data_IF_620555342115
#
_entry.id   IF_620555342115
#
_cell.length_a   1.000
_cell.length_b   1.000
_cell.length_c   1.000
_cell.angle_alpha   90.00
_cell.angle_beta   90.00
_cell.angle_gamma   90.00
#
_symmetry.space_group_name_H-M   'P 1'
#
loop_
_entity.id
_entity.type
_entity.pdbx_description
1 polymer ?
#
# COMPACT_ATOMS: atom_id res chain seq x y z
N UNK A 1 -18.80 -50.74 1.71
CA UNK A 1 -17.88 -50.03 1.18
C UNK A 1 -16.54 -50.92 1.90
N UNK A 2 -15.74 -51.05 3.02
CA UNK A 2 -15.36 -51.72 3.20
C UNK A 2 -15.15 -52.88 4.56
N UNK A 3 -15.73 -52.34 5.33
CA UNK A 3 -15.91 -53.07 6.88
C UNK A 3 -16.91 -54.01 6.52
N UNK A 4 -17.70 -53.94 5.35
CA UNK A 4 -19.17 -54.69 5.25
C UNK A 4 -19.31 -55.67 3.70
N UNK A 5 -18.07 -55.12 3.55
CA UNK A 5 -17.76 -55.99 2.11
C UNK A 5 -18.84 -55.91 0.87
N UNK A 6 -19.33 -54.77 1.35
CA UNK A 6 -20.43 -54.28 0.18
C UNK A 6 -20.02 -53.96 -0.99
N UNK A 7 -20.18 -53.65 -2.34
CA UNK A 7 -19.67 -53.55 -3.58
C UNK A 7 -20.49 -52.33 -4.17
N UNK A 8 -21.22 -52.60 -4.07
CA UNK A 8 -22.30 -51.19 -4.79
C UNK A 8 -23.12 -50.82 -4.07
N UNK A 9 -22.55 -50.34 -3.27
CA UNK A 9 -23.23 -49.31 -1.61
C UNK A 9 -22.53 -47.67 -2.95
N UNK A 10 -23.84 -46.63 -3.63
CA UNK A 10 -23.63 -45.64 -3.51
C UNK A 10 -23.55 -44.50 -2.20
N UNK A 11 -22.66 -43.27 -2.76
CA UNK A 11 -23.19 -42.73 -2.16
C UNK A 11 -23.79 -41.44 -1.26
N UNK A 12 -24.22 -41.25 0.02
CA UNK A 12 -25.38 -41.08 0.45
C UNK A 12 -25.57 -39.24 0.01
N UNK A 13 -26.91 -39.12 -0.43
CA UNK A 13 -27.17 -37.66 -1.62
C UNK A 13 -26.99 -37.14 -0.31
N UNK A 14 -27.07 -37.12 0.97
CA UNK A 14 -26.54 -35.89 1.42
C UNK A 14 -24.92 -35.36 1.78
N UNK A 15 -24.52 -36.37 1.55
CA UNK A 15 -22.72 -35.88 1.48
C UNK A 15 -22.53 -35.68 0.30
N UNK A 16 -23.23 -36.00 -1.13
CA UNK A 16 -22.77 -35.20 -2.20
C UNK A 16 -23.37 -33.96 -2.55
N UNK A 17 -24.96 -33.22 -1.80
CA UNK A 17 -25.41 -32.47 -1.89
C UNK A 17 -24.44 -31.40 -0.92
N UNK A 18 -24.01 -32.20 -0.15
CA UNK A 18 -23.14 -30.97 1.17
C UNK A 18 -21.57 -30.75 0.25
N UNK A 19 -20.98 -31.31 0.09
CA UNK A 19 -19.75 -31.65 -0.56
C UNK A 19 -19.95 -30.46 -2.26
N UNK A 20 -20.77 -31.01 -2.96
CA UNK A 20 -21.24 -29.79 -4.54
C UNK A 20 -21.66 -28.76 -3.85
N UNK A 21 -22.67 -28.34 -3.13
CA UNK A 21 -22.76 -27.04 -2.34
C UNK A 21 -21.53 -26.57 -1.76
N UNK A 22 -20.56 -26.67 -1.39
CA UNK A 22 -19.50 -26.61 -0.30
C UNK A 22 -18.88 -26.18 -1.16
N UNK A 23 -18.12 -26.82 -2.41
CA UNK A 23 -17.33 -26.65 -3.89
C UNK A 23 -18.02 -25.61 -4.21
N UNK A 24 -19.41 -25.19 -4.57
CA UNK A 24 -20.07 -24.39 -5.61
C UNK A 24 -19.98 -23.02 -4.81
N UNK A 25 -20.00 -22.83 -3.45
CA UNK A 25 -19.59 -21.43 -2.89
C UNK A 25 -18.00 -21.72 -2.80
N UNK A 26 -17.58 -22.15 -2.42
CA UNK A 26 -15.65 -21.83 -2.64
C UNK A 26 -15.48 -21.49 -3.39
N UNK A 27 -15.26 -21.90 -4.87
CA UNK A 27 -15.51 -21.26 -6.10
C UNK A 27 -15.80 -20.27 -6.68
N UNK A 28 -17.06 -19.63 -6.01
CA UNK A 28 -17.87 -18.66 -6.14
C UNK A 28 -16.93 -17.35 -5.27
N UNK A 29 -16.91 -18.00 -3.95
CA UNK A 29 -16.03 -17.17 -3.07
C UNK A 29 -14.51 -16.85 -3.26
N UNK A 30 -13.86 -17.70 -4.04
CA UNK A 30 -12.57 -17.63 -4.31
C UNK A 30 -12.72 -16.76 -5.67
N UNK A 31 -13.05 -16.44 -6.88
CA UNK A 31 -13.26 -15.83 -7.51
C UNK A 31 -13.57 -13.66 -7.11
N UNK A 32 -14.43 -13.91 -6.37
CA UNK A 32 -14.68 -12.52 -5.56
C UNK A 32 -13.33 -11.97 -5.06
N UNK A 33 -12.82 -13.11 -4.47
CA UNK A 33 -11.65 -12.40 -3.28
C UNK A 33 -10.47 -12.32 -4.33
N UNK A 34 -10.72 -13.03 -5.49
CA UNK A 34 -9.19 -12.64 -6.29
C UNK A 34 -8.90 -11.37 -6.82
N UNK A 35 -9.91 -10.56 -6.54
CA UNK A 35 -10.11 -8.97 -7.34
C UNK A 35 -10.36 -8.15 -8.15
N UNK A 36 -10.76 -7.42 -8.08
CA UNK A 36 -10.97 -6.76 -9.45
C UNK A 36 -10.16 -6.40 -10.75
N UNK A 37 -10.44 -6.23 -11.63
CA UNK A 37 -10.17 -6.42 -13.02
C UNK A 37 -9.91 -4.79 -12.89
N UNK A 38 -8.69 -4.13 -13.50
CA UNK A 38 -8.30 -3.33 -14.12
C UNK A 38 -8.55 -2.55 -15.56
N UNK A 39 -8.65 -1.50 -15.78
CA UNK A 39 -8.71 -1.04 -17.56
C UNK A 39 -7.40 -1.50 -17.70
N UNK A 40 -7.15 -1.84 -19.15
CA UNK A 40 -6.20 -2.00 -19.61
C UNK A 40 -5.33 -0.79 -20.32
N UNK A 41 -6.29 0.49 -20.41
CA UNK A 41 -5.73 2.18 -20.86
C UNK A 41 -5.12 2.57 -19.61
N UNK A 42 -4.10 2.65 -20.13
CA UNK A 42 -3.66 3.43 -19.40
C UNK A 42 -3.70 5.10 -18.71
N UNK A 43 -4.85 5.74 -19.94
CA UNK A 43 -5.29 7.15 -19.89
C UNK A 43 -6.07 7.32 -18.62
N UNK A 44 -7.02 5.64 -18.68
CA UNK A 44 -7.81 5.68 -17.26
C UNK A 44 -6.94 6.67 -16.29
N UNK A 45 -5.86 5.44 -15.44
CA UNK A 45 -5.45 6.50 -14.19
C UNK A 45 -4.72 7.26 -14.33
N UNK A 46 -4.36 7.88 -15.09
CA UNK A 46 -4.09 9.53 -15.96
C UNK A 46 -4.99 10.40 -15.58
N UNK A 47 -6.39 10.16 -15.77
CA UNK A 47 -7.18 11.43 -16.02
C UNK A 47 -7.39 11.93 -14.90
N UNK A 48 -7.48 11.29 -13.64
CA UNK A 48 -7.32 11.96 -12.47
C UNK A 48 -5.87 12.37 -11.56
N UNK A 49 -4.90 12.13 -12.04
CA UNK A 49 -3.50 13.11 -11.81
C UNK A 49 -3.53 14.60 -12.33
N UNK A 50 -3.25 15.41 -11.39
CA UNK A 50 -3.13 16.74 -12.38
C UNK A 50 -1.52 17.19 -12.09
N UNK A 51 -1.10 18.43 -13.15
CA UNK A 51 0.43 18.82 -13.04
C UNK A 51 1.10 18.64 -11.91
N UNK A 52 0.02 19.39 -11.17
CA UNK A 52 0.94 19.73 -9.72
C UNK A 52 1.50 18.30 -8.82
N UNK A 53 0.78 17.14 -9.15
CA UNK A 53 0.93 15.69 -8.91
C UNK A 53 2.13 14.82 -9.89
N UNK A 54 2.92 15.42 -10.67
CA UNK A 54 3.43 15.02 -11.71
C UNK A 54 4.42 15.86 -11.85
N UNK A 55 4.32 17.10 -11.50
CA UNK A 55 5.55 18.12 -11.74
C UNK A 55 7.05 18.20 -10.72
N UNK A 56 6.26 17.22 -9.38
CA UNK A 56 6.18 17.32 -8.33
C UNK A 56 7.54 16.14 -8.21
N UNK A 57 8.82 16.15 -8.33
CA UNK A 57 10.20 15.50 -8.50
C UNK A 57 11.07 15.60 -7.01
N UNK A 58 10.49 14.44 -6.39
CA UNK A 58 11.33 14.20 -4.76
C UNK A 58 12.79 13.70 -5.15
N UNK A 59 13.12 13.78 -6.09
CA UNK A 59 15.24 13.27 -6.03
C UNK A 59 15.83 15.08 -6.40
N UNK A 60 14.11 16.15 -6.84
CA UNK A 60 15.02 17.30 -6.61
C UNK A 60 14.49 18.21 -6.01
N UNK A 61 13.98 18.14 -4.84
CA UNK A 61 13.38 18.81 -3.84
C UNK A 61 14.88 19.75 -3.06
N UNK A 62 14.34 21.29 -3.46
CA UNK A 62 15.11 22.01 -2.43
C UNK A 62 14.32 22.95 -1.23
N UNK A 63 14.87 22.74 -0.46
CA UNK A 63 14.41 23.15 1.01
C UNK A 63 14.57 24.72 1.53
N UNK A 64 15.14 25.35 0.57
CA UNK A 64 15.30 27.10 1.09
C UNK A 64 14.24 27.26 0.02
N UNK A 65 12.88 27.36 0.58
CA UNK A 65 11.64 27.87 0.07
C UNK A 65 10.88 29.20 0.97
N UNK A 66 9.84 29.85 0.52
CA UNK A 66 9.19 30.26 1.55
C UNK A 66 8.37 29.81 2.83
N UNK A 67 8.24 28.45 3.00
CA UNK A 67 7.81 27.58 3.68
C UNK A 67 8.47 27.58 5.22
N UNK A 68 9.77 27.53 4.38
CA UNK A 68 10.87 27.58 5.72
C UNK A 68 10.51 28.78 7.22
N UNK A 69 10.36 29.54 6.45
CA UNK A 69 9.89 31.26 6.88
C UNK A 69 8.21 30.92 7.49
N UNK A 70 7.55 30.84 6.94
CA UNK A 70 5.98 30.64 7.26
C UNK A 70 5.63 29.63 7.92
N UNK A 71 6.81 28.45 8.19
CA UNK A 71 6.02 27.22 9.12
C UNK A 71 7.10 26.71 10.24
N UNK A 72 8.47 27.96 10.52
CA UNK A 72 9.24 27.26 11.03
C UNK A 72 8.65 27.24 12.90
N UNK A 73 9.04 25.96 13.58
CA UNK A 73 8.85 24.99 14.51
C UNK A 73 9.38 26.64 15.65
N UNK A 74 9.11 26.99 16.70
CA UNK A 74 9.60 27.81 17.74
C UNK A 74 10.83 27.33 17.81
N UNK A 75 10.85 25.90 18.23
CA UNK A 75 12.22 25.57 19.14
C UNK A 75 13.42 25.58 18.00
N UNK A 76 13.21 26.26 16.96
CA UNK A 76 14.72 26.41 15.68
C UNK A 76 14.93 28.19 15.79
N UNK A 77 14.61 28.70 16.60
CA UNK A 77 14.73 30.06 16.45
C UNK A 77 15.80 30.64 17.43
N UNK A 78 15.74 29.74 18.48
CA UNK A 78 17.00 29.85 19.02
C UNK A 78 18.07 29.41 19.21
N UNK A 79 18.31 28.28 18.39
CA UNK A 79 19.31 28.04 17.55
C UNK A 79 20.40 28.75 16.34
N UNK A 80 19.57 29.42 15.68
CA UNK A 80 20.13 30.34 14.42
C UNK A 80 20.58 31.90 15.16
N UNK A 81 20.93 32.07 16.09
CA UNK A 81 21.33 33.95 16.98
C UNK A 81 23.01 33.17 17.09
N UNK A 82 23.47 32.43 17.23
CA UNK A 82 24.75 32.25 17.46
C UNK A 82 25.74 31.46 15.98
N UNK A 83 25.63 31.37 15.21
CA UNK A 83 26.36 30.45 13.94
C UNK A 83 26.32 31.70 12.94
N UNK A 84 26.48 32.93 13.02
CA UNK A 84 27.00 33.44 11.85
C UNK A 84 28.52 33.23 11.53
N UNK A 85 28.71 32.36 11.30
CA UNK A 85 30.57 32.26 10.93
C UNK A 85 31.13 30.43 11.29
N UNK A 86 31.38 29.79 10.17
CA UNK A 86 32.55 28.83 9.79
C UNK A 86 31.34 27.34 9.77
N UNK A 87 31.03 26.87 9.04
CA UNK A 87 30.62 25.44 8.35
C UNK A 87 30.65 24.76 6.88
N UNK A 88 31.43 24.94 6.25
CA UNK A 88 32.10 24.28 5.32
C UNK A 88 31.96 22.77 5.74
N UNK A 89 30.91 21.75 6.42
CA UNK A 89 30.68 20.67 5.92
C UNK A 89 29.68 19.67 5.73
N UNK A 90 29.08 19.74 4.58
CA UNK A 90 27.90 19.27 4.69
C UNK A 90 27.70 17.76 5.06
N UNK A 91 27.65 18.00 6.30
CA UNK A 91 27.24 16.22 6.62
C UNK A 91 25.92 16.35 6.52
N UNK A 92 25.30 15.27 5.42
CA UNK A 92 24.15 14.81 5.45
C UNK A 92 23.49 14.01 6.46
N UNK A 93 22.99 14.90 7.62
CA UNK A 93 22.59 14.20 8.05
C UNK A 93 21.37 13.30 8.05
N UNK A 94 21.44 11.64 7.39
CA UNK A 94 20.25 10.76 7.17
C UNK A 94 19.51 10.81 8.91
N UNK A 95 18.29 11.28 8.36
CA UNK A 95 17.65 11.51 9.74
C UNK A 95 16.45 9.94 9.40
N UNK A 96 16.91 8.95 10.20
CA UNK A 96 16.57 7.41 9.93
C UNK A 96 14.40 7.86 9.98
N UNK A 97 14.15 7.82 9.04
CA UNK A 97 12.49 7.69 8.94
C UNK A 97 11.75 6.53 10.07
N UNK A 98 11.18 6.54 10.92
CA UNK A 98 10.64 5.42 11.34
C UNK A 98 9.34 5.52 11.00
N UNK A 99 9.07 4.11 10.14
CA UNK A 99 7.70 3.66 9.59
C UNK A 99 6.70 3.88 10.47
N UNK A 100 5.79 5.04 10.11
CA UNK A 100 4.68 4.94 11.17
C UNK A 100 4.22 3.32 10.68
N UNK A 101 3.77 2.61 11.63
CA UNK A 101 3.15 1.77 11.96
C UNK A 101 1.63 1.92 11.67
N UNK A 102 0.67 1.74 10.73
CA UNK A 102 -0.38 1.45 10.74
C UNK A 102 -1.33 1.01 11.08
#
# INVERSE_FOLDING_TARGET
MRLTEKEDETLPIDIVLQTLLAFAVTCYGIVHIAGEFRDMDATSELKNKTFDTLRNHPSFYVFNHRGRVLFQSPDTVNSSSNQDALSSSSSLKFRKLEPLRR
#
